data_IF_247858119807
#
_entry.id   IF_247858119807
#
_cell.length_a   1.000
_cell.length_b   1.000
_cell.length_c   1.000
_cell.angle_alpha   90.00
_cell.angle_beta   90.00
_cell.angle_gamma   90.00
#
_symmetry.space_group_name_H-M   'P 1'
#
loop_
_entity.id
_entity.type
_entity.pdbx_description
1 polymer ?
#
# COMPACT_ATOMS: atom_id res chain seq x y z
N UNK A 1 9.85 -7.05 -15.39
CA UNK A 1 8.98 -6.79 -14.29
C UNK A 1 9.97 -7.19 -12.60
N UNK A 2 9.21 -6.43 -11.92
CA UNK A 2 9.88 -6.71 -10.52
C UNK A 2 8.75 -6.45 -9.27
N UNK A 3 8.90 -7.45 -8.39
CA UNK A 3 8.04 -7.27 -7.07
C UNK A 3 9.00 -6.95 -6.17
N UNK A 4 8.11 -5.58 -5.62
CA UNK A 4 8.67 -5.02 -4.81
C UNK A 4 7.96 -5.27 -3.35
N UNK A 5 8.97 -5.58 -2.30
CA UNK A 5 8.24 -5.10 -1.08
C UNK A 5 8.76 -4.15 -0.03
N UNK A 6 7.67 -3.19 0.72
CA UNK A 6 7.72 -2.41 1.40
C UNK A 6 7.96 -2.74 3.00
N UNK A 7 8.90 -2.72 3.42
CA UNK A 7 8.91 -3.07 5.08
C UNK A 7 8.94 -1.89 5.82
N UNK A 8 7.67 -1.35 6.68
CA UNK A 8 7.87 0.31 7.28
C UNK A 8 8.49 -0.20 9.06
N UNK A 9 9.31 0.97 8.81
CA UNK A 9 9.94 0.88 10.11
C UNK A 9 9.14 1.80 11.64
N UNK A 10 8.45 2.76 10.76
CA UNK A 10 7.89 3.91 11.48
C UNK A 10 6.38 4.08 11.15
N UNK A 11 5.20 4.47 11.53
CA UNK A 11 3.92 4.64 11.51
C UNK A 11 4.03 5.18 10.10
N UNK A 12 2.76 4.79 9.20
CA UNK A 12 2.44 5.84 7.56
C UNK A 12 0.88 6.45 7.81
N UNK A 13 0.83 7.15 7.47
CA UNK A 13 -0.15 7.53 6.62
C UNK A 13 -0.68 7.77 5.22
N UNK A 14 -1.02 6.17 4.73
CA UNK A 14 -1.94 6.44 3.60
C UNK A 14 -2.95 6.72 3.78
N UNK A 15 -3.42 7.75 3.28
CA UNK A 15 -4.29 8.44 3.25
C UNK A 15 -5.54 8.01 2.95
N UNK A 16 -6.84 8.97 3.65
CA UNK A 16 -8.41 7.65 3.80
C UNK A 16 -9.47 8.86 3.28
N UNK A 17 -10.57 7.76 3.42
CA UNK A 17 -11.44 8.60 2.78
C UNK A 17 -11.93 9.29 4.24
N UNK A 18 -12.43 10.52 3.63
CA UNK A 18 -13.12 11.41 5.21
C UNK A 18 -14.48 11.48 5.38
N UNK A 19 -14.85 10.27 6.59
CA UNK A 19 -15.97 9.87 7.39
C UNK A 19 -16.16 11.08 8.24
N UNK A 20 -17.29 11.62 7.78
CA UNK A 20 -17.37 13.24 8.84
C UNK A 20 -16.15 13.86 9.49
N UNK A 21 -16.72 15.13 9.46
CA UNK A 21 -15.98 16.00 9.05
C UNK A 21 -14.36 15.95 9.90
N UNK A 22 -13.82 15.39 10.60
CA UNK A 22 -12.42 15.23 11.06
C UNK A 22 -11.62 13.77 11.34
N UNK A 23 -12.58 12.81 10.52
CA UNK A 23 -11.89 11.34 10.43
C UNK A 23 -11.44 10.95 9.43
N UNK A 24 -10.17 10.10 8.56
CA UNK A 24 -9.91 10.10 8.03
C UNK A 24 -9.82 8.25 7.85
N UNK A 25 -10.16 7.14 7.48
CA UNK A 25 -10.45 5.99 7.80
C UNK A 25 -8.92 6.04 6.79
N UNK A 26 -7.68 5.22 7.31
CA UNK A 26 -6.42 5.10 6.42
C UNK A 26 -6.76 3.86 5.62
N UNK A 27 -5.96 3.94 4.67
CA UNK A 27 -7.04 2.59 3.87
C UNK A 27 -5.18 1.54 4.05
N UNK A 28 -5.82 0.38 3.82
CA UNK A 28 -4.79 -0.64 3.96
C UNK A 28 -4.20 -1.40 2.29
N UNK A 29 -4.14 -0.56 1.78
CA UNK A 29 -3.15 -0.51 0.33
C UNK A 29 -3.34 0.79 0.17
N UNK A 30 -1.83 0.77 -0.81
CA UNK A 30 -1.55 2.28 -1.79
C UNK A 30 -2.31 2.20 -3.03
N UNK A 31 -2.93 2.71 -3.00
CA UNK A 31 -3.65 3.36 -5.04
C UNK A 31 -2.40 3.55 -6.00
N UNK A 32 -2.39 2.81 -6.56
CA UNK A 32 -1.00 3.05 -7.84
C UNK A 32 -1.07 4.32 -8.12
N UNK A 33 -2.10 5.16 -8.52
CA UNK A 33 -1.67 7.00 -8.63
C UNK A 33 -0.96 7.70 -7.47
N UNK A 34 -0.81 7.49 -6.16
CA UNK A 34 -0.28 7.93 -5.05
C UNK A 34 1.16 7.23 -4.93
N UNK A 35 1.40 6.16 -5.49
CA UNK A 35 2.95 5.25 -5.36
C UNK A 35 3.37 5.77 -6.91
N UNK A 36 2.45 6.05 -7.73
CA UNK A 36 3.40 6.80 -8.83
C UNK A 36 4.11 7.78 -8.66
N UNK A 37 2.95 9.10 -7.84
CA UNK A 37 3.48 10.42 -7.53
C UNK A 37 4.49 9.97 -6.76
N UNK A 38 4.75 9.52 -5.55
CA UNK A 38 5.92 9.43 -4.92
C UNK A 38 7.32 8.69 -5.16
N UNK A 39 6.93 7.86 -6.25
CA UNK A 39 7.88 7.50 -7.45
C UNK A 39 8.34 8.62 -8.09
N UNK A 40 7.81 9.15 -8.80
CA UNK A 40 7.97 10.18 -9.41
C UNK A 40 8.97 11.28 -8.92
N UNK A 41 8.20 12.06 -8.18
CA UNK A 41 9.02 12.71 -7.15
C UNK A 41 10.02 12.40 -6.18
N UNK A 42 10.66 10.67 -6.07
CA UNK A 42 11.68 10.73 -5.28
C UNK A 42 12.61 10.29 -6.59
N UNK A 43 12.18 10.14 -8.02
CA UNK A 43 13.36 9.76 -8.99
C UNK A 43 13.53 11.57 -9.32
N UNK A 44 12.97 12.90 -9.36
CA UNK A 44 13.50 13.89 -9.43
C UNK A 44 14.31 13.89 -7.96
N UNK A 45 13.69 14.00 -6.97
CA UNK A 45 14.81 14.66 -6.13
C UNK A 45 15.90 13.77 -6.06
N UNK A 46 15.77 12.73 -6.62
CA UNK A 46 17.57 12.00 -6.57
C UNK A 46 18.16 12.37 -7.54
N UNK A 47 17.95 12.06 -8.62
CA UNK A 47 18.23 12.41 -10.16
C UNK A 47 18.37 13.72 -10.80
N UNK A 48 17.72 14.59 -10.06
CA UNK A 48 17.03 15.86 -10.67
C UNK A 48 16.97 15.84 -12.45
N UNK A 49 16.47 15.11 -13.03
CA UNK A 49 15.21 14.66 -14.25
C UNK A 49 14.06 13.59 -14.08
N UNK A 50 13.33 13.59 -14.96
CA UNK A 50 12.53 12.67 -15.40
C UNK A 50 12.42 11.64 -16.06
N UNK A 51 11.56 10.68 -15.63
CA UNK A 51 11.88 9.20 -16.38
C UNK A 51 10.32 9.19 -17.43
N UNK A 52 10.37 8.76 -18.32
CA UNK A 52 9.16 8.45 -19.56
C UNK A 52 7.89 7.65 -18.79
N UNK A 53 7.41 8.55 -17.72
CA UNK A 53 5.91 7.73 -17.28
C UNK A 53 5.27 7.04 -18.08
N UNK A 54 5.02 6.91 -19.42
CA UNK A 54 4.19 5.97 -20.55
C UNK A 54 4.73 4.72 -20.45
N UNK A 55 6.23 4.48 -20.21
CA UNK A 55 6.89 3.05 -20.15
C UNK A 55 6.65 2.74 -18.92
N UNK A 56 6.15 3.29 -17.83
CA UNK A 56 6.08 2.82 -16.73
C UNK A 56 4.49 1.55 -16.57
N UNK A 57 5.38 0.29 -15.91
CA UNK A 57 3.67 -0.66 -15.76
C UNK A 57 4.34 -0.96 -14.02
N UNK A 58 3.18 -0.05 -13.45
CA UNK A 58 2.98 0.17 -11.61
C UNK A 58 1.62 -0.77 -11.77
N UNK A 59 1.27 -1.72 -10.85
CA UNK A 59 0.31 -1.95 -9.67
C UNK A 59 0.06 -0.82 -8.92
N UNK A 60 -1.04 -0.93 -8.01
CA UNK A 60 -1.57 -0.26 -6.74
C UNK A 60 -0.37 -1.67 -5.48
N UNK A 61 -0.28 -0.77 -4.64
CA UNK A 61 0.66 -2.00 -3.58
C UNK A 61 -0.25 -2.69 -2.21
N UNK A 62 0.08 -3.47 -2.51
CA UNK A 62 -1.17 -4.56 -1.74
C UNK A 62 -0.53 -4.65 -0.52
N UNK A 63 -1.32 -5.11 0.64
CA UNK A 63 -0.46 -5.88 2.23
C UNK A 63 0.24 -6.88 1.65
N UNK A 64 1.23 -7.59 2.49
CA UNK A 64 1.59 -8.53 2.90
C UNK A 64 1.78 -9.17 3.71
N UNK A 65 2.03 -10.31 4.49
CA UNK A 65 2.47 -10.72 6.08
C UNK A 65 3.05 -11.89 5.87
N UNK A 66 4.44 -11.52 6.70
CA UNK A 66 5.31 -12.80 6.70
C UNK A 66 5.58 -13.10 4.68
N UNK A 67 5.94 -14.06 4.43
CA UNK A 67 5.65 -14.91 2.99
C UNK A 67 4.66 -14.66 2.37
N UNK A 68 3.48 -14.63 2.85
CA UNK A 68 1.66 -14.11 2.30
C UNK A 68 1.70 -13.12 1.41
N UNK A 69 1.28 -13.19 0.40
CA UNK A 69 0.62 -11.89 -0.39
C UNK A 69 -0.86 -11.74 -0.44
N UNK A 70 -1.35 -10.89 -0.39
CA UNK A 70 -2.78 -10.37 -0.34
C UNK A 70 -3.14 -9.42 -1.87
N UNK A 71 -4.08 -9.91 -2.39
CA UNK A 71 -4.63 -9.31 -3.57
C UNK A 71 -5.98 -8.83 -3.40
N UNK A 72 -6.77 -7.90 -3.91
CA UNK A 72 -8.00 -7.46 -3.22
C UNK A 72 -8.96 -8.03 -4.30
N UNK A 73 -9.64 -8.44 -3.45
CA UNK A 73 -11.19 -9.41 -4.27
C UNK A 73 -11.19 -8.64 -5.84
N UNK A 74 -11.86 -9.52 -6.32
CA UNK A 74 -12.28 -9.27 -7.78
C UNK A 74 -13.57 -9.01 -7.51
N UNK A 75 -14.20 -7.78 -8.29
CA UNK A 75 -15.47 -7.49 -8.37
C UNK A 75 -16.14 -8.94 -8.77
N UNK A 76 -16.23 -9.40 -9.42
CA UNK A 76 -16.67 -10.98 -10.00
C UNK A 76 -17.38 -11.61 -8.76
N UNK A 77 -17.10 -11.27 -7.29
CA UNK A 77 -16.93 -12.02 -6.07
C UNK A 77 -18.24 -11.14 -5.77
N UNK A 78 -19.41 -10.72 -6.19
CA UNK A 78 -20.60 -10.66 -5.36
C UNK A 78 -20.36 -9.17 -4.63
N UNK A 79 -19.48 -8.31 -5.07
CA UNK A 79 -18.99 -7.08 -4.31
C UNK A 79 -18.54 -6.75 -3.12
N UNK A 80 -18.41 -7.77 -2.26
CA UNK A 80 -17.43 -7.79 -1.58
C UNK A 80 -16.03 -7.25 -1.52
N UNK A 81 -15.91 -6.47 -0.31
CA UNK A 81 -14.86 -5.15 -0.47
C UNK A 81 -13.99 -6.50 0.53
N UNK A 82 -12.49 -6.45 0.09
CA UNK A 82 -11.33 -7.33 1.18
C UNK A 82 -10.35 -7.61 -0.14
N UNK A 83 -9.61 -8.61 0.90
CA UNK A 83 -8.01 -8.76 0.33
C UNK A 83 -8.35 -10.14 0.59
N UNK A 84 -7.66 -11.35 -0.48
CA UNK A 84 -7.59 -12.43 -0.04
C UNK A 84 -5.97 -13.08 -0.56
N UNK A 85 -5.54 -13.98 0.17
CA UNK A 85 -4.22 -14.19 -0.08
C UNK A 85 -4.15 -14.69 -1.73
N UNK A 86 -3.20 -14.73 -2.32
CA UNK A 86 -2.85 -14.51 -3.80
C UNK A 86 -3.68 -16.03 -3.98
N UNK A 87 -2.56 -16.62 -3.35
CA UNK A 87 -2.83 -18.26 -4.02
C UNK A 87 -4.36 -18.98 -3.91
N UNK A 88 -5.27 -18.35 -3.28
CA UNK A 88 -6.44 -18.94 -2.94
C UNK A 88 -7.23 -17.94 -3.75
N UNK A 89 -6.27 -17.23 -4.64
CA UNK A 89 -7.69 -16.40 -6.14
C UNK A 89 -8.10 -17.06 -7.12
N UNK A 90 -7.16 -17.75 -7.75
CA UNK A 90 -7.75 -19.12 -8.86
C UNK A 90 -8.92 -19.44 -8.39
N UNK A 91 -9.08 -20.25 -7.02
CA UNK A 91 -10.18 -21.15 -6.44
C UNK A 91 -11.43 -20.51 -5.97
N UNK A 92 -11.26 -18.39 -5.90
CA UNK A 92 -11.71 -17.95 -5.50
C UNK A 92 -12.59 -17.79 -6.93
N UNK A 93 -12.36 -17.39 -7.78
CA UNK A 93 -12.83 -17.21 -9.24
C UNK A 93 -13.20 -17.67 -9.52
N UNK A 94 -12.68 -19.03 -9.43
CA UNK A 94 -13.46 -20.07 -9.81
C UNK A 94 -15.20 -20.71 -9.50
N UNK A 95 -14.80 -20.29 -8.30
CA UNK A 95 -16.16 -20.44 -7.26
C UNK A 95 -16.77 -19.36 -7.55
N UNK A 96 -16.63 -17.76 -7.92
CA UNK A 96 -17.63 -16.70 -8.08
C UNK A 96 -17.91 -17.29 -9.28
N UNK A 97 -17.07 -17.43 -10.51
CA UNK A 97 -17.60 -17.41 -11.99
C UNK A 97 -18.78 -18.98 -12.14
N UNK A 98 -18.83 -20.51 -11.23
CA UNK A 98 -19.57 -20.90 -10.77
C UNK A 98 -20.83 -20.97 -10.31
N UNK A 99 -20.80 -20.27 -9.13
CA UNK A 99 -22.17 -20.12 -7.74
C UNK A 99 -22.49 -18.51 -7.58
N UNK A 100 -21.62 -17.75 -8.34
CA UNK A 100 -22.09 -16.16 -8.70
C UNK A 100 -21.92 -15.20 -7.37
N UNK A 101 -21.66 -15.69 -6.49
CA UNK A 101 -20.78 -15.25 -5.21
C UNK A 101 -19.76 -15.86 -4.20
N UNK A 102 -19.18 -15.53 -3.80
CA UNK A 102 -18.23 -15.99 -2.70
C UNK A 102 -18.52 -15.70 -1.16
N UNK A 103 -18.64 -16.46 -0.45
CA UNK A 103 -18.55 -16.42 1.14
C UNK A 103 -18.11 -15.38 1.80
N UNK A 104 -19.04 -13.81 2.51
CA UNK A 104 -18.41 -13.33 3.37
C UNK A 104 -17.51 -13.67 4.46
N UNK A 105 -17.96 -14.63 4.71
CA UNK A 105 -16.97 -15.42 5.47
C UNK A 105 -15.92 -15.98 5.66
N UNK A 106 -15.40 -15.85 4.27
CA UNK A 106 -14.19 -16.54 4.11
C UNK A 106 -13.42 -15.05 3.72
N UNK A 107 -13.77 -13.85 3.70
CA UNK A 107 -13.08 -12.81 3.74
C UNK A 107 -12.92 -12.34 4.63
N UNK A 108 -13.66 -12.40 6.00
CA UNK A 108 -13.70 -12.08 6.96
C UNK A 108 -12.75 -12.24 7.75
N UNK A 109 -11.99 -13.30 7.32
CA UNK A 109 -11.06 -14.17 8.23
C UNK A 109 -9.87 -13.74 7.96
N UNK A 110 -9.46 -13.15 6.50
CA UNK A 110 -8.25 -12.24 5.84
C UNK A 110 -8.52 -10.92 6.84
N UNK A 111 -9.67 -10.56 6.70
CA UNK A 111 -9.61 -9.21 7.54
C UNK A 111 -9.13 -8.70 8.90
N UNK A 112 -9.88 -9.81 9.39
CA UNK A 112 -8.99 -10.36 11.13
C UNK A 112 -7.87 -10.11 10.92
N UNK A 113 -7.41 -11.26 10.03
CA UNK A 113 -5.58 -11.60 10.29
C UNK A 113 -5.19 -9.88 9.65
N UNK A 114 -5.37 -9.40 9.15
CA UNK A 114 -4.88 -8.13 8.18
C UNK A 114 -5.21 -6.93 9.06
N UNK A 115 -6.49 -6.54 10.35
CA UNK A 115 -6.66 -5.77 11.48
C UNK A 115 -5.42 -6.38 12.31
N UNK A 116 -4.88 -7.42 12.84
CA UNK A 116 -3.91 -7.69 13.72
C UNK A 116 -2.50 -6.78 13.14
N UNK A 117 -2.17 -7.03 11.65
CA UNK A 117 -0.62 -6.42 11.49
C UNK A 117 -0.31 -4.87 10.81
N UNK A 118 -2.08 -4.71 10.57
CA UNK A 118 -2.51 -3.30 10.18
C UNK A 118 -3.14 -2.80 11.15
N UNK A 119 -2.66 -1.70 12.18
CA UNK A 119 -3.28 -1.43 12.90
C UNK A 119 -3.38 0.26 13.14
N UNK A 120 -4.57 0.65 12.59
CA UNK A 120 -4.88 2.23 12.76
C UNK A 120 -5.05 2.87 14.40
N UNK A 121 -3.92 3.68 14.22
CA UNK A 121 -4.13 4.39 15.93
C UNK A 121 -4.50 5.91 15.73
N UNK A 122 -5.50 6.63 16.65
CA UNK A 122 -5.69 8.13 16.62
C UNK A 122 -5.07 8.53 17.94
N UNK A 123 -4.14 9.09 17.15
CA UNK A 123 -3.21 10.05 17.58
C UNK A 123 -3.94 11.89 18.59
N UNK A 124 -4.13 12.14 19.45
CA UNK A 124 -4.00 13.32 19.47
C UNK A 124 -2.68 13.67 20.03
N UNK A 125 -2.97 15.53 19.12
CA UNK A 125 -1.91 16.39 19.25
C UNK A 125 -2.46 17.97 19.54
N UNK A 126 -1.56 18.58 20.25
CA UNK A 126 -1.97 20.17 20.64
C UNK A 126 -0.92 21.06 19.01
N UNK A 127 -1.90 21.78 19.20
CA UNK A 127 -1.10 23.20 18.42
C UNK A 127 -1.22 24.08 19.42
N UNK A 128 0.16 24.54 19.49
CA UNK A 128 0.18 25.88 20.29
C UNK A 128 -0.18 27.54 19.77
N UNK A 129 -1.01 27.83 19.90
CA UNK A 129 -0.65 29.52 19.09
C UNK A 129 0.95 30.76 19.59
N UNK A 130 1.41 30.91 18.66
CA UNK A 130 2.88 31.43 19.08
C UNK A 130 2.66 32.77 19.76
N UNK A 131 1.17 33.43 20.07
CA UNK A 131 1.24 34.91 19.93
C UNK A 131 0.20 34.64 21.51
N UNK A 132 -1.01 33.59 21.84
CA UNK A 132 -1.69 33.76 23.06
C UNK A 132 -1.41 32.38 23.54
N UNK A 133 -0.79 31.58 22.90
CA UNK A 133 -1.00 30.56 23.38
C UNK A 133 -1.45 29.41 23.97
N UNK A 134 -2.98 29.69 23.02
CA UNK A 134 -3.79 29.07 23.11
C UNK A 134 -3.45 27.16 22.33
N UNK A 135 -3.97 26.50 22.95
CA UNK A 135 -4.14 25.05 22.45
C UNK A 135 -5.36 24.82 21.63
N UNK A 136 -4.86 24.34 20.97
CA UNK A 136 -6.10 23.56 19.34
C UNK A 136 -5.93 22.12 19.59
N UNK A 137 -6.43 21.29 19.93
CA UNK A 137 -6.22 19.66 19.87
C UNK A 137 -6.56 19.27 18.40
N UNK A 138 -5.98 18.17 17.51
CA UNK A 138 -6.50 17.74 16.58
C UNK A 138 -6.02 16.17 16.55
N UNK A 139 -6.48 15.53 15.88
CA UNK A 139 -6.06 14.32 15.85
C UNK A 139 -5.67 14.07 14.73
N UNK A 140 -4.48 12.82 14.87
CA UNK A 140 -4.09 12.49 13.66
C UNK A 140 -4.40 10.57 13.34
N UNK A 141 -4.80 10.21 12.59
CA UNK A 141 -4.99 8.91 12.39
C UNK A 141 -3.76 8.19 11.73
N UNK A 142 -2.82 7.31 12.26
CA UNK A 142 -1.54 6.74 11.98
C UNK A 142 -1.78 5.45 11.46
N UNK A 143 -1.04 4.42 10.65
CA UNK A 143 -0.84 2.99 10.44
C UNK A 143 0.14 2.57 11.10
N UNK A 144 0.03 1.65 11.95
CA UNK A 144 1.20 0.73 12.71
C UNK A 144 0.97 -0.76 11.81
N UNK A 145 2.50 -0.81 11.13
CA UNK A 145 2.59 -2.21 10.78
C UNK A 145 3.65 -2.90 11.43
N UNK A 146 3.34 -4.11 11.33
CA UNK A 146 3.93 -5.19 12.43
C UNK A 146 5.37 -5.44 11.51
N UNK A 147 6.30 -6.05 12.46
CA UNK A 147 7.83 -5.91 11.57
C UNK A 147 7.90 -6.56 10.10
N UNK A 148 6.89 -7.82 10.38
CA UNK A 148 6.57 -9.05 9.31
C UNK A 148 5.76 -8.44 8.05
N UNK A 149 5.38 -7.45 8.13
CA UNK A 149 4.31 -6.91 6.97
C UNK A 149 4.72 -5.43 6.69
N UNK A 150 4.03 -5.48 5.40
CA UNK A 150 3.99 -4.47 4.19
C UNK A 150 3.00 -4.46 3.16
N UNK A 151 3.56 -3.81 2.48
CA UNK A 151 3.10 -3.25 1.04
C UNK A 151 3.81 -3.96 0.27
N UNK A 152 3.43 -4.39 -0.66
CA UNK A 152 4.11 -4.97 -1.75
C UNK A 152 3.54 -4.57 -3.46
N UNK A 153 4.10 -4.53 -4.25
CA UNK A 153 3.49 -4.11 -5.59
C UNK A 153 4.35 -4.40 -6.53
N UNK A 154 4.22 -4.85 -7.96
CA UNK A 154 4.54 -4.92 -9.51
C UNK A 154 5.04 -3.62 -9.72
N UNK A 155 6.19 -3.63 -10.38
CA UNK A 155 6.57 -2.48 -11.50
C UNK A 155 7.43 -2.94 -12.42
N UNK A 156 7.72 -2.06 -13.44
CA UNK A 156 8.87 -2.09 -14.71
C UNK A 156 8.75 -1.48 -15.46
N UNK A 157 10.00 -0.97 -16.02
CA UNK A 157 10.44 0.19 -16.56
C UNK A 157 12.19 -0.01 -17.09
N UNK A 158 11.74 0.37 -18.07
CA UNK A 158 13.59 0.38 -18.47
C UNK A 158 14.89 1.24 -17.66
N UNK A 159 14.63 2.05 -16.98
CA UNK A 159 15.38 2.51 -16.11
C UNK A 159 14.98 2.09 -14.66
N UNK A 160 14.67 0.77 -14.85
CA UNK A 160 14.01 0.06 -13.02
C UNK A 160 15.24 0.49 -12.20
N UNK A 161 16.43 0.30 -12.27
CA UNK A 161 17.56 0.45 -11.69
C UNK A 161 17.53 2.00 -10.99
N UNK A 162 17.72 2.91 -11.45
CA UNK A 162 17.39 4.57 -10.97
C UNK A 162 16.19 4.97 -10.18
N UNK A 163 14.84 3.90 -10.65
CA UNK A 163 14.09 3.51 -9.54
C UNK A 163 14.12 3.26 -8.70
N UNK A 164 14.35 1.84 -8.44
CA UNK A 164 14.64 1.23 -7.31
C UNK A 164 15.61 2.31 -6.03
N UNK A 165 16.63 2.59 -6.45
CA UNK A 165 17.54 3.55 -5.92
C UNK A 165 16.70 4.68 -5.70
N UNK A 166 16.34 5.28 -6.87
CA UNK A 166 15.55 6.48 -6.06
C UNK A 166 13.99 6.19 -4.81
N UNK A 167 13.39 4.94 -4.86
CA UNK A 167 13.20 4.56 -4.01
C UNK A 167 13.03 3.88 -2.97
N UNK A 168 15.05 3.57 -2.83
CA UNK A 168 15.37 3.52 -1.26
C UNK A 168 16.01 4.50 -1.16
N UNK A 169 16.64 5.37 -1.69
CA UNK A 169 16.42 7.71 -0.82
C UNK A 169 14.80 7.81 -0.47
N UNK A 170 13.63 7.37 -0.96
CA UNK A 170 12.32 7.76 -0.14
C UNK A 170 12.10 6.66 0.87
N UNK A 171 13.11 5.70 0.87
CA UNK A 171 12.73 5.54 2.15
C UNK A 171 13.23 5.70 3.41
N UNK A 172 14.58 6.07 3.10
CA UNK A 172 14.70 7.11 4.26
C UNK A 172 14.33 8.47 4.60
N UNK A 173 13.76 9.23 3.29
CA UNK A 173 12.96 10.49 3.51
C UNK A 173 11.99 10.31 4.34
N UNK A 174 10.92 9.02 3.83
CA UNK A 174 9.53 8.87 4.89
C UNK A 174 8.79 8.68 3.60
N UNK A 175 7.72 8.16 3.34
CA UNK A 175 6.55 8.28 2.23
C UNK A 175 5.43 8.95 3.37
N UNK A 176 4.42 9.71 2.35
CA UNK A 176 3.59 10.33 2.53
C UNK A 176 3.27 10.83 3.58
N UNK A 177 2.16 11.31 4.56
CA UNK A 177 1.90 12.13 5.28
C UNK A 177 3.32 12.41 6.77
N UNK A 178 3.64 13.86 7.05
CA UNK A 178 4.38 14.14 8.36
C UNK A 178 5.79 13.36 7.85
N UNK A 179 6.09 13.18 6.97
CA UNK A 179 8.12 12.79 6.89
C UNK A 179 8.59 13.68 7.61
N UNK A 180 8.84 14.76 8.10
CA UNK A 180 9.48 15.68 8.97
C UNK A 180 9.76 15.06 10.09
N UNK A 181 8.19 14.93 10.78
CA UNK A 181 7.93 14.00 11.96
C UNK A 181 8.55 13.01 12.29
N UNK A 182 9.23 11.96 11.00
CA UNK A 182 9.86 10.59 11.38
C UNK A 182 8.74 9.67 10.99
N UNK A 183 7.71 9.75 9.98
CA UNK A 183 6.80 9.12 10.02
C UNK A 183 7.05 8.34 8.52
N UNK A 184 6.81 7.37 8.25
CA UNK A 184 6.65 6.89 6.83
C UNK A 184 8.05 6.58 6.18
N UNK A 185 9.07 5.89 7.27
CA UNK A 185 10.31 5.23 7.13
C UNK A 185 10.26 3.78 6.72
N UNK A 186 10.92 3.04 5.55
CA UNK A 186 10.73 1.90 5.49
C UNK A 186 12.12 1.18 4.77
N UNK A 187 12.34 0.37 4.57
CA UNK A 187 13.25 -0.88 3.59
C UNK A 187 12.57 -1.58 2.46
N UNK A 188 13.38 -1.40 1.39
CA UNK A 188 12.23 -2.19 0.32
C UNK A 188 13.07 -3.94 0.53
N UNK A 189 12.37 -4.86 -0.15
CA UNK A 189 13.52 -5.91 -1.09
C UNK A 189 12.55 -5.98 -2.27
N UNK A 190 13.71 -6.42 -3.10
CA UNK A 190 12.73 -7.04 -4.56
C UNK A 190 13.41 -7.91 -5.63
N UNK A 191 12.81 -8.27 -6.44
CA UNK A 191 13.17 -9.44 -6.73
C UNK A 191 12.74 -9.63 -8.14
N UNK A 192 12.98 -9.80 -9.26
CA UNK A 192 13.13 -10.12 -10.75
C UNK A 192 12.08 -11.24 -10.80
N UNK A 193 10.74 -10.67 -10.94
CA UNK A 193 9.18 -11.14 -11.22
C UNK A 193 8.74 -11.73 -12.82
N UNK A 194 9.31 -13.07 -13.15
CA UNK A 194 8.52 -13.96 -14.46
C UNK A 194 7.04 -13.98 -13.84
N UNK A 195 6.49 -13.51 -14.22
CA UNK A 195 5.09 -14.37 -14.97
C UNK A 195 5.48 -15.11 -15.64
N UNK A 196 4.72 -16.35 -15.36
CA UNK A 196 4.28 -17.47 -16.86
C UNK A 196 2.98 -17.37 -16.74
N UNK A 197 2.81 -16.35 -18.15
CA UNK A 197 1.84 -16.28 -19.13
C UNK A 197 1.07 -17.71 -19.66
N UNK A 198 1.59 -18.86 -19.90
CA UNK A 198 0.87 -19.92 -20.30
C UNK A 198 0.00 -20.87 -19.08
N UNK A 199 0.16 -20.09 -17.62
CA UNK A 199 -0.54 -20.77 -16.58
C UNK A 199 -1.90 -20.23 -16.33
N UNK A 200 -1.90 -18.94 -16.93
CA UNK A 200 -2.82 -17.87 -16.14
C UNK A 200 -4.12 -17.84 -17.20
N UNK A 201 -4.98 -18.43 -17.14
CA UNK A 201 -5.86 -18.84 -17.96
C UNK A 201 -7.05 -17.49 -17.01
N UNK A 202 -6.49 -16.98 -16.10
CA UNK A 202 -7.49 -15.64 -15.48
C UNK A 202 -7.75 -14.20 -15.21
N UNK A 203 -5.89 -14.10 -16.15
CA UNK A 203 -5.49 -12.65 -15.97
C UNK A 203 -4.98 -12.40 -17.57
N UNK A 204 -6.77 -12.23 -18.02
CA UNK A 204 -6.58 -11.06 -19.48
C UNK A 204 -6.65 -9.85 -19.05
#
# INVERSE_FOLDING_TARGET
MYLVKMHFHSPVIVGGEQIGGYHKKLMNYIPSDRLFAEIYTSYIEAWGEVFDANKLILSSAFPFIKDKLYIPISRLAGGIKGFIQKEEAPRMIEKALKEGNVEKSYVEKFHEDLNRHFVSVVRPRVRIGRMNNEPELFFNEELHISRESGFYFFIDHPEIEKILTSLEYRAISGWGGRRKSGYGKFSIEYEKYSMDREKSEYFI
#
